data_IF_553540388652
#
_entry.id   IF_553540388652
#
_cell.length_a   1.000
_cell.length_b   1.000
_cell.length_c   1.000
_cell.angle_alpha   90.00
_cell.angle_beta   90.00
_cell.angle_gamma   90.00
#
_symmetry.space_group_name_H-M   'P 1'
#
loop_
_entity.id
_entity.type
_entity.pdbx_description
1 polymer ?
#
# COMPACT_ATOMS: atom_id res chain seq x y z
N UNK A 1 47.81 33.17 26.15
CA UNK A 1 47.63 32.57 24.98
C UNK A 1 46.27 31.89 24.68
N UNK A 2 45.67 32.33 23.72
CA UNK A 2 44.74 32.16 22.95
C UNK A 2 44.36 30.60 22.10
N UNK A 3 43.86 29.52 22.75
CA UNK A 3 43.56 28.76 22.51
C UNK A 3 41.75 27.93 21.78
N UNK A 4 41.13 29.45 21.94
CA UNK A 4 39.96 29.24 21.37
C UNK A 4 39.60 29.48 19.16
N UNK A 5 41.10 29.22 18.85
CA UNK A 5 40.48 29.54 17.43
C UNK A 5 41.26 27.79 16.66
N UNK A 6 41.40 27.22 17.67
CA UNK A 6 41.75 25.81 16.97
C UNK A 6 40.86 24.54 17.31
N UNK A 7 39.54 24.60 18.25
CA UNK A 7 38.50 23.78 17.97
C UNK A 7 37.21 24.43 17.37
N UNK A 8 37.48 25.31 17.04
CA UNK A 8 36.44 25.79 15.62
C UNK A 8 36.93 25.26 14.38
N UNK A 9 38.26 25.45 14.47
CA UNK A 9 38.85 25.38 12.82
C UNK A 9 38.60 23.14 13.07
N UNK A 10 39.05 23.09 14.08
CA UNK A 10 38.86 21.36 14.29
C UNK A 10 37.54 20.96 14.01
N UNK A 11 36.48 21.61 14.31
CA UNK A 11 34.99 21.34 14.07
C UNK A 11 34.88 21.39 13.01
N UNK A 12 35.59 22.63 12.33
CA UNK A 12 34.90 22.48 10.66
C UNK A 12 35.46 21.70 9.99
N UNK A 13 36.92 20.69 10.31
CA UNK A 13 37.07 20.32 9.62
C UNK A 13 36.53 18.70 9.71
N UNK A 14 36.32 18.15 10.91
CA UNK A 14 35.07 17.53 11.09
C UNK A 14 34.36 17.30 10.18
N UNK A 15 33.46 18.43 9.94
CA UNK A 15 32.03 18.42 9.51
C UNK A 15 32.53 18.62 8.22
N UNK A 16 33.48 18.85 7.48
CA UNK A 16 33.67 19.15 6.30
C UNK A 16 34.36 17.42 5.50
N UNK A 17 34.71 16.55 6.55
CA UNK A 17 35.70 15.14 6.63
C UNK A 17 33.58 14.67 6.70
N UNK A 18 33.03 14.57 7.44
CA UNK A 18 31.90 14.21 7.48
C UNK A 18 30.79 14.50 6.67
N UNK A 19 30.70 15.73 5.71
CA UNK A 19 29.88 15.80 4.64
C UNK A 19 30.71 15.30 3.45
N UNK A 20 31.84 15.07 3.21
CA UNK A 20 32.73 14.02 2.15
C UNK A 20 32.87 12.96 2.46
N UNK A 21 32.00 12.19 3.47
CA UNK A 21 32.42 10.84 3.25
C UNK A 21 30.40 10.76 3.01
N UNK A 22 29.57 11.78 3.13
CA UNK A 22 28.43 11.41 3.14
C UNK A 22 27.95 11.71 1.66
N UNK A 23 28.64 12.78 1.37
CA UNK A 23 28.68 12.78 -0.47
C UNK A 23 29.29 11.82 -1.21
N UNK A 24 30.64 11.38 -0.77
CA UNK A 24 31.23 10.31 -1.25
C UNK A 24 30.72 8.82 -1.33
N UNK A 25 29.90 8.61 -0.66
CA UNK A 25 28.86 7.43 -0.48
C UNK A 25 28.50 7.25 -1.53
N UNK A 26 29.39 6.31 -2.54
CA UNK A 26 28.18 6.14 -3.92
C UNK A 26 27.07 5.52 -3.43
N UNK A 27 25.99 6.23 -4.11
CA UNK A 27 25.07 5.57 -4.00
C UNK A 27 25.22 4.35 -5.35
N UNK A 28 25.52 3.42 -4.25
CA UNK A 28 25.46 1.98 -5.58
C UNK A 28 23.80 1.97 -6.17
N UNK A 29 23.40 2.70 -6.42
CA UNK A 29 22.64 2.29 -7.37
C UNK A 29 22.89 0.70 -8.18
N UNK A 30 21.66 -0.11 -7.63
CA UNK A 30 22.72 -1.35 -8.18
C UNK A 30 22.56 -1.30 -9.43
N UNK A 31 23.08 -1.55 -10.62
CA UNK A 31 23.45 -1.59 -11.88
C UNK A 31 21.61 -1.90 -12.30
N UNK A 32 21.54 -1.29 -12.91
CA UNK A 32 19.75 -1.52 -13.11
C UNK A 32 19.67 -2.74 -13.95
N UNK A 33 19.49 -4.10 -13.31
CA UNK A 33 19.58 -4.91 -13.88
C UNK A 33 18.12 -5.27 -14.93
N UNK A 34 18.30 -5.18 -16.20
CA UNK A 34 17.54 -4.42 -17.04
C UNK A 34 16.64 -5.64 -17.34
N UNK A 35 15.90 -5.76 -16.12
CA UNK A 35 15.28 -7.19 -16.05
C UNK A 35 13.59 -6.87 -17.21
N UNK A 36 13.51 -7.92 -17.43
CA UNK A 36 11.59 -7.92 -17.55
C UNK A 36 11.21 -8.05 -16.35
N UNK A 37 9.97 -7.12 -16.51
CA UNK A 37 8.98 -7.06 -15.08
C UNK A 37 9.04 -8.25 -14.67
N UNK A 38 8.96 -9.81 -14.93
CA UNK A 38 8.79 -11.23 -14.46
C UNK A 38 9.79 -11.45 -15.68
N UNK A 39 10.32 -12.78 -15.84
CA UNK A 39 10.98 -13.57 -16.82
C UNK A 39 9.72 -14.06 -17.53
N UNK A 40 10.07 -13.98 -18.80
CA UNK A 40 8.70 -14.59 -20.20
C UNK A 40 8.27 -13.08 -20.32
N UNK A 41 8.42 -12.16 -19.75
CA UNK A 41 7.63 -10.64 -20.03
C UNK A 41 8.14 -9.91 -21.21
N UNK A 42 7.32 -9.14 -22.45
CA UNK A 42 8.23 -8.43 -23.00
C UNK A 42 8.42 -6.80 -22.72
N UNK A 43 8.04 -6.39 -21.44
CA UNK A 43 7.43 -5.34 -21.17
C UNK A 43 8.59 -5.52 -19.91
N UNK A 44 9.76 -4.25 -20.43
CA UNK A 44 10.96 -4.21 -19.40
C UNK A 44 10.82 -2.82 -18.48
N UNK A 45 10.95 -3.46 -17.23
CA UNK A 45 11.18 -2.93 -16.13
C UNK A 45 11.31 -1.12 -16.13
N UNK A 46 12.02 -0.47 -17.10
CA UNK A 46 12.24 0.45 -17.85
C UNK A 46 11.08 1.43 -18.34
N UNK A 47 10.19 0.58 -19.66
CA UNK A 47 9.31 0.69 -19.93
C UNK A 47 7.83 0.93 -19.31
N UNK A 48 7.55 0.17 -18.40
CA UNK A 48 6.69 0.45 -16.98
C UNK A 48 7.07 1.29 -16.20
N UNK A 49 8.05 1.64 -16.05
CA UNK A 49 8.48 2.95 -14.79
C UNK A 49 8.32 4.19 -15.73
N UNK A 50 8.67 3.96 -17.14
CA UNK A 50 8.01 4.70 -17.75
C UNK A 50 6.70 5.68 -18.04
N UNK A 51 5.76 4.44 -18.35
CA UNK A 51 4.23 4.41 -18.31
C UNK A 51 3.64 5.26 -16.93
N UNK A 52 4.28 4.72 -15.94
CA UNK A 52 3.87 5.11 -14.34
C UNK A 52 4.26 6.38 -14.21
N UNK A 53 5.28 7.12 -14.64
CA UNK A 53 5.70 7.97 -13.98
C UNK A 53 5.33 9.22 -15.00
N UNK A 54 5.05 8.65 -16.14
CA UNK A 54 4.55 9.74 -16.93
C UNK A 54 2.87 10.22 -16.78
N UNK A 55 2.04 8.99 -16.50
CA UNK A 55 1.13 8.86 -15.70
C UNK A 55 0.39 9.67 -15.05
N UNK A 56 1.26 9.28 -13.53
CA UNK A 56 1.62 10.59 -11.86
C UNK A 56 1.52 11.79 -12.66
N UNK A 57 2.74 12.23 -13.26
CA UNK A 57 3.28 13.17 -13.96
C UNK A 57 2.02 13.89 -14.39
N UNK A 58 1.48 13.50 -15.23
CA UNK A 58 0.45 14.02 -16.33
C UNK A 58 -0.94 14.58 -15.17
N UNK A 59 -0.73 13.68 -13.93
CA UNK A 59 -1.96 14.02 -13.03
C UNK A 59 -1.44 15.19 -11.97
N UNK A 60 -0.39 15.23 -12.28
CA UNK A 60 0.17 16.24 -10.92
C UNK A 60 -0.02 15.09 -9.70
N UNK A 61 0.30 14.14 -9.95
CA UNK A 61 0.43 13.38 -7.99
C UNK A 61 1.45 13.75 -6.90
N UNK A 62 0.49 14.29 -5.70
CA UNK A 62 1.40 13.88 -4.62
C UNK A 62 0.49 13.02 -3.96
N UNK A 63 2.15 12.77 -3.35
CA UNK A 63 1.44 10.98 -2.23
C UNK A 63 1.09 11.70 -1.38
N UNK A 64 -0.64 11.39 -0.83
CA UNK A 64 -1.26 11.68 -0.05
C UNK A 64 -0.58 11.53 1.48
N UNK A 65 -1.03 12.59 2.58
CA UNK A 65 -1.00 12.24 3.85
C UNK A 65 -1.73 11.15 4.50
N UNK A 66 -0.94 9.93 4.83
CA UNK A 66 -1.88 8.43 5.14
C UNK A 66 -2.91 8.59 6.45
N UNK A 67 -4.14 8.57 7.23
CA UNK A 67 -4.26 8.45 7.86
C UNK A 67 -5.18 7.32 8.29
N UNK A 68 -4.32 6.16 8.76
CA UNK A 68 -5.37 4.59 9.18
C UNK A 68 -6.49 4.67 9.69
N UNK A 69 -7.52 5.10 9.28
CA UNK A 69 -9.32 4.82 9.83
C UNK A 69 -9.28 3.23 10.43
N UNK A 70 -8.45 3.28 12.01
CA UNK A 70 -8.97 1.85 12.28
C UNK A 70 -10.48 1.58 12.69
N UNK A 71 -11.27 3.08 13.47
CA UNK A 71 -12.83 2.70 13.37
C UNK A 71 -13.44 1.95 12.21
N UNK A 72 -13.22 2.66 10.87
CA UNK A 72 -13.48 2.61 9.88
C UNK A 72 -13.81 0.80 9.64
N UNK A 73 -12.39 0.11 9.78
CA UNK A 73 -12.25 -1.32 9.63
C UNK A 73 -13.21 -1.70 10.94
N UNK A 74 -13.37 -1.80 11.78
CA UNK A 74 -14.50 -1.78 12.90
C UNK A 74 -15.87 -1.57 12.31
N UNK A 75 -16.10 -0.64 12.10
CA UNK A 75 -17.62 -0.41 11.42
C UNK A 75 -17.72 -1.70 10.29
N UNK A 76 -17.13 -1.59 9.28
CA UNK A 76 -17.15 -2.41 8.18
C UNK A 76 -17.63 -3.74 8.30
N UNK A 77 -16.46 -4.10 9.58
CA UNK A 77 -16.78 -5.84 10.24
C UNK A 77 -18.10 -6.25 10.78
N UNK A 78 -18.68 -4.77 11.41
CA UNK A 78 -19.94 -5.24 12.34
C UNK A 78 -20.97 -5.21 10.83
N UNK A 79 -20.94 -4.49 10.05
CA UNK A 79 -21.45 -3.85 9.42
C UNK A 79 -22.56 -5.27 8.30
N UNK A 80 -20.88 -5.93 8.29
CA UNK A 80 -20.77 -7.51 7.39
C UNK A 80 -21.65 -8.41 8.37
N UNK A 81 -21.37 -8.34 9.63
CA UNK A 81 -22.28 -9.18 10.54
C UNK A 81 -23.65 -8.73 10.67
N UNK A 82 -23.76 -7.62 10.64
CA UNK A 82 -25.07 -7.40 10.97
C UNK A 82 -25.99 -7.80 9.36
N UNK A 83 -25.07 -7.56 7.88
CA UNK A 83 -25.83 -8.23 7.13
C UNK A 83 -25.80 -10.01 6.83
N UNK A 84 -25.72 -10.77 8.19
CA UNK A 84 -25.60 -11.99 8.69
C UNK A 84 -24.41 -12.87 7.64
N UNK A 85 -23.07 -12.58 7.48
CA UNK A 85 -21.81 -12.68 7.50
C UNK A 85 -21.02 -13.15 8.59
N UNK A 86 -20.84 -14.49 8.62
CA UNK A 86 -20.17 -15.10 9.69
C UNK A 86 -18.41 -14.28 9.94
N UNK A 87 -18.87 -14.14 11.22
CA UNK A 87 -17.65 -14.13 11.84
C UNK A 87 -16.05 -15.07 11.15
N UNK A 88 -16.05 -15.60 10.98
CA UNK A 88 -15.14 -17.16 10.65
C UNK A 88 -14.75 -16.38 9.18
N UNK A 89 -15.92 -16.02 8.25
CA UNK A 89 -15.88 -15.61 6.96
C UNK A 89 -15.36 -14.60 6.79
N UNK A 90 -16.13 -13.20 7.41
CA UNK A 90 -15.10 -12.00 7.99
C UNK A 90 -13.50 -11.96 8.77
N UNK A 91 -13.22 -12.97 9.18
CA UNK A 91 -12.02 -13.40 9.27
C UNK A 91 -11.02 -13.77 8.16
N UNK A 92 -11.69 -14.85 7.37
CA UNK A 92 -10.97 -15.11 6.00
C UNK A 92 -11.05 -14.01 4.90
N UNK A 93 -11.65 -13.45 4.37
CA UNK A 93 -12.05 -12.04 3.91
C UNK A 93 -11.14 -10.78 4.42
N UNK A 94 -10.20 -10.63 5.72
CA UNK A 94 -9.75 -9.84 6.27
C UNK A 94 -8.84 -8.64 5.61
N UNK A 95 -8.26 -9.27 4.55
CA UNK A 95 -7.18 -8.75 3.95
C UNK A 95 -7.94 -8.19 2.84
N UNK A 96 -9.11 -8.63 2.30
CA UNK A 96 -9.82 -7.77 1.30
C UNK A 96 -10.68 -6.71 1.72
N UNK A 97 -11.31 -6.38 3.46
CA UNK A 97 -11.84 -5.67 4.07
C UNK A 97 -10.44 -4.64 4.60
N UNK A 98 -9.32 -4.83 4.97
CA UNK A 98 -8.33 -4.16 5.15
C UNK A 98 -7.72 -3.24 3.73
N UNK A 99 -7.50 -3.87 2.57
CA UNK A 99 -7.43 -3.07 1.09
C UNK A 99 -8.38 -2.04 0.95
N UNK A 100 -10.05 -2.68 1.08
CA UNK A 100 -11.14 -1.76 0.85
C UNK A 100 -10.93 -0.31 1.72
N UNK A 101 -10.51 -0.83 3.05
CA UNK A 101 -10.88 0.62 3.76
C UNK A 101 -9.52 1.56 3.50
N UNK A 102 -8.19 0.68 3.38
CA UNK A 102 -7.49 1.49 2.97
C UNK A 102 -7.41 2.93 1.27
N UNK A 103 -8.00 2.01 0.16
CA UNK A 103 -8.69 2.75 -0.96
C UNK A 103 -9.86 3.50 -0.37
N UNK A 104 -10.03 3.21 0.41
CA UNK A 104 -11.46 4.11 0.72
C UNK A 104 -11.10 5.64 1.22
N UNK A 105 -10.05 5.28 1.95
CA UNK A 105 -9.47 6.66 3.29
C UNK A 105 -8.56 7.15 2.11
N UNK A 106 -7.63 6.62 1.41
CA UNK A 106 -7.39 7.29 0.23
C UNK A 106 -7.91 7.86 -1.02
N UNK A 107 -8.65 7.32 -1.48
CA UNK A 107 -9.37 8.03 -2.76
C UNK A 107 -10.65 8.76 -2.05
N UNK A 108 -11.25 8.85 -0.59
CA UNK A 108 -12.44 9.35 -0.39
C UNK A 108 -11.97 10.38 1.18
N UNK A 109 -11.05 11.20 0.89
CA UNK A 109 -10.62 11.28 2.51
C UNK A 109 -11.31 12.59 3.30
N UNK A 110 -12.22 13.10 1.85
CA UNK A 110 -13.04 14.34 2.42
C UNK A 110 -14.48 13.74 2.79
N UNK A 111 -14.97 12.90 2.43
CA UNK A 111 -16.30 12.26 2.43
C UNK A 111 -17.02 11.96 4.21
N UNK A 112 -18.20 12.16 4.48
CA UNK A 112 -18.41 11.78 6.05
C UNK A 112 -17.87 10.63 6.10
N UNK A 113 -17.69 9.96 7.87
CA UNK A 113 -17.13 8.53 7.88
C UNK A 113 -18.88 7.63 7.35
N UNK A 114 -19.83 8.08 7.51
CA UNK A 114 -20.65 7.18 6.94
C UNK A 114 -20.48 6.76 5.31
N UNK A 115 -20.39 7.79 4.55
CA UNK A 115 -19.93 7.60 3.50
C UNK A 115 -19.19 6.55 3.10
N UNK A 116 -17.87 6.65 4.25
CA UNK A 116 -16.33 6.30 3.74
C UNK A 116 -16.91 4.79 4.06
N UNK A 117 -17.70 4.17 5.08
CA UNK A 117 -18.16 2.97 5.75
C UNK A 117 -18.76 2.10 4.75
N UNK A 118 -19.71 3.14 3.90
CA UNK A 118 -20.66 2.66 2.89
C UNK A 118 -19.86 1.78 1.53
N UNK A 119 -18.80 3.15 1.34
CA UNK A 119 -17.97 2.85 0.01
C UNK A 119 -16.71 1.41 0.47
N UNK A 120 -16.41 1.39 1.71
CA UNK A 120 -15.23 0.40 1.97
C UNK A 120 -16.66 -0.73 2.21
N UNK A 121 -17.32 -0.88 2.33
CA UNK A 121 -18.43 -2.18 2.63
C UNK A 121 -18.71 -2.33 1.69
N UNK A 122 -19.12 -1.42 0.44
CA UNK A 122 -19.70 -1.75 -1.21
C UNK A 122 -17.75 -3.08 -1.60
N UNK A 123 -16.46 -1.99 -1.41
CA UNK A 123 -15.37 -1.96 -1.71
C UNK A 123 -14.71 -3.51 -1.80
N UNK A 124 -15.07 -3.94 -0.01
CA UNK A 124 -15.05 -5.38 0.36
C UNK A 124 -15.71 -6.54 -0.20
N UNK A 125 -17.00 -5.86 -0.40
CA UNK A 125 -17.91 -7.58 -1.30
C UNK A 125 -16.87 -7.46 -2.96
N UNK A 126 -16.87 -6.23 -3.39
CA UNK A 126 -16.35 -6.60 -4.72
C UNK A 126 -15.39 -7.36 -4.87
N UNK A 127 -14.28 -6.66 -3.70
CA UNK A 127 -12.85 -7.38 -3.67
C UNK A 127 -12.70 -9.18 -3.94
N UNK A 128 -13.63 -9.64 -2.60
CA UNK A 128 -13.57 -10.34 -2.22
C UNK A 128 -14.51 -11.34 -3.31
N UNK A 129 -15.64 -10.88 -3.76
CA UNK A 129 -16.05 -11.56 -4.91
C UNK A 129 -15.21 -11.98 -6.34
N UNK A 130 -14.61 -10.90 -6.45
CA UNK A 130 -13.38 -11.14 -7.51
C UNK A 130 -12.43 -12.44 -6.79
N UNK A 131 -11.55 -12.17 -6.13
CA UNK A 131 -10.64 -12.65 -5.45
C UNK A 131 -11.50 -14.54 -5.79
N UNK A 132 -12.26 -14.65 -4.94
CA UNK A 132 -13.64 -15.78 -4.52
C UNK A 132 -13.29 -16.36 -6.08
N UNK A 133 -14.30 -15.78 -6.82
CA UNK A 133 -14.50 -15.71 -8.58
C UNK A 133 -12.83 -16.44 -9.17
N UNK A 134 -11.91 -15.54 -9.11
CA UNK A 134 -10.58 -16.06 -9.50
C UNK A 134 -10.41 -17.70 -8.93
N UNK A 135 -10.61 -17.90 -7.67
CA UNK A 135 -10.47 -19.18 -7.58
C UNK A 135 -11.02 -20.19 -7.85
N UNK A 136 -12.80 -19.87 -8.05
CA UNK A 136 -13.41 -20.45 -8.89
C UNK A 136 -12.84 -21.26 -10.57
N UNK A 137 -12.63 -19.98 -11.44
CA UNK A 137 -12.12 -20.09 -12.75
C UNK A 137 -10.98 -21.12 -12.58
N UNK A 138 -10.09 -21.00 -11.46
CA UNK A 138 -8.67 -21.83 -11.34
C UNK A 138 -8.99 -22.96 -10.55
N UNK A 139 -10.06 -23.52 -10.78
CA UNK A 139 -10.35 -25.16 -10.18
C UNK A 139 -10.48 -25.14 -8.57
N UNK A 140 -9.78 -24.15 -7.70
CA UNK A 140 -9.48 -24.61 -6.65
C UNK A 140 -11.15 -24.24 -5.83
N UNK A 141 -12.22 -25.25 -5.31
CA UNK A 141 -13.41 -25.19 -4.62
C UNK A 141 -13.04 -26.29 -3.55
N UNK A 142 -12.54 -25.96 -2.45
CA UNK A 142 -13.33 -27.11 -1.54
C UNK A 142 -14.66 -26.16 -1.27
N UNK A 143 -15.75 -26.97 -1.39
CA UNK A 143 -17.01 -26.74 -1.21
C UNK A 143 -17.11 -26.56 0.51
N UNK A 144 -17.98 -25.45 -0.03
CA UNK A 144 -19.20 -24.91 1.26
C UNK A 144 -19.76 -25.70 1.08
N UNK A 145 -20.16 -26.50 2.06
CA UNK A 145 -21.30 -27.62 2.33
C UNK A 145 -22.37 -26.37 2.94
N UNK A 146 -23.43 -26.50 2.62
CA UNK A 146 -24.71 -25.41 3.33
C UNK A 146 -24.73 -26.84 4.45
N UNK A 147 -24.63 -26.49 5.47
CA UNK A 147 -24.95 -27.03 6.81
C UNK A 147 -26.35 -26.31 7.51
N UNK A 148 -27.13 -27.07 7.07
CA UNK A 148 -28.62 -27.00 7.45
C UNK A 148 -29.71 -26.16 8.08
N UNK A 149 -30.25 -25.40 7.27
CA UNK A 149 -31.52 -25.00 7.73
C UNK A 149 -32.31 -26.33 8.51
N UNK A 150 -32.28 -26.37 9.82
CA UNK A 150 -33.62 -27.23 10.61
C UNK A 150 -33.30 -26.41 12.01
#
# INVERSE_FOLDING_TARGET
MNYLPYGVLILFLVAILAACVYFKWPRNEPPSVMGNIRPGSTVSKRNYEQVVNGFLRDISFQTPIFKLDVDLKTCVENSLESHGISRGLIAQIGTCIDTATEITSCTYPFASHEVQEAIALYASYVITIDDLTGDIVRGHVTSFAPSHIS
#
